data_IF_466842402423
#
_entry.id   IF_466842402423
#
_cell.length_a   1.000
_cell.length_b   1.000
_cell.length_c   1.000
_cell.angle_alpha   90.00
_cell.angle_beta   90.00
_cell.angle_gamma   90.00
#
_symmetry.space_group_name_H-M   'P 1'
#
loop_
_entity.id
_entity.type
_entity.pdbx_description
1 polymer ?
#
# COMPACT_ATOMS: atom_id res chain seq x y z
N UNK A 1 26.87 21.32 -21.37
CA UNK A 1 27.38 20.94 -19.96
C UNK A 1 26.50 21.85 -19.04
N UNK A 2 26.58 23.25 -18.44
CA UNK A 2 26.43 23.56 -17.37
C UNK A 2 24.87 23.66 -16.83
N UNK A 3 23.73 23.51 -18.10
CA UNK A 3 22.64 22.90 -17.96
C UNK A 3 22.11 21.90 -17.15
N UNK A 4 22.98 20.54 -17.59
CA UNK A 4 22.72 19.66 -16.98
C UNK A 4 23.18 19.66 -15.29
N UNK A 5 24.55 19.99 -15.43
CA UNK A 5 25.12 19.78 -13.76
C UNK A 5 24.25 21.15 -12.92
N UNK A 6 23.47 21.79 -13.39
CA UNK A 6 22.63 22.59 -12.85
C UNK A 6 21.10 21.88 -12.72
N UNK A 7 20.95 20.86 -13.31
CA UNK A 7 19.61 20.02 -13.17
C UNK A 7 19.99 18.75 -12.45
N UNK A 8 21.10 18.40 -12.33
CA UNK A 8 21.88 17.20 -11.64
C UNK A 8 22.05 17.13 -10.35
N UNK A 9 22.11 18.44 -9.55
CA UNK A 9 22.00 19.15 -8.04
C UNK A 9 20.34 18.50 -7.88
N UNK A 10 19.59 18.53 -8.47
CA UNK A 10 18.06 18.32 -7.92
C UNK A 10 17.21 16.56 -8.50
N UNK A 11 18.36 16.18 -9.10
CA UNK A 11 18.25 14.88 -9.56
C UNK A 11 17.81 14.43 -8.36
N UNK A 12 17.13 13.62 -7.77
CA UNK A 12 16.51 12.62 -6.64
C UNK A 12 16.06 13.42 -5.49
N UNK A 13 15.49 14.68 -5.76
CA UNK A 13 15.10 15.35 -4.67
C UNK A 13 13.36 15.29 -4.63
N UNK A 14 12.80 14.56 -4.18
CA UNK A 14 11.46 14.47 -3.61
C UNK A 14 11.21 15.77 -2.93
N UNK A 15 10.37 16.54 -3.15
CA UNK A 15 9.60 17.46 -2.69
C UNK A 15 8.37 16.91 -1.77
N UNK A 16 8.00 17.08 -0.32
CA UNK A 16 6.80 17.27 0.18
C UNK A 16 6.12 18.03 0.45
N UNK A 17 5.04 18.84 0.21
CA UNK A 17 4.47 19.54 0.73
C UNK A 17 3.27 19.30 1.85
N UNK A 18 3.49 19.92 2.45
CA UNK A 18 2.47 19.87 3.88
C UNK A 18 1.67 20.71 4.42
N UNK A 19 0.33 20.87 4.73
CA UNK A 19 0.02 22.01 5.75
C UNK A 19 0.28 21.58 7.25
N UNK A 20 0.53 20.39 7.48
CA UNK A 20 0.51 19.65 8.94
C UNK A 20 2.42 20.87 9.26
N UNK A 21 1.66 21.17 11.03
CA UNK A 21 2.86 21.18 11.72
C UNK A 21 3.69 20.23 12.63
N UNK A 22 4.81 19.73 11.49
CA UNK A 22 5.39 18.52 11.96
C UNK A 22 6.92 18.57 11.12
N UNK A 23 7.70 17.49 12.37
CA UNK A 23 9.03 17.73 11.53
C UNK A 23 9.25 17.11 10.58
N UNK A 24 10.74 17.28 9.61
CA UNK A 24 10.39 16.62 8.25
C UNK A 24 10.49 15.22 8.39
N UNK A 25 10.85 14.51 9.24
CA UNK A 25 11.12 12.99 9.04
C UNK A 25 9.75 12.70 9.37
N UNK A 26 9.00 13.21 9.94
CA UNK A 26 7.55 12.79 10.35
C UNK A 26 6.55 12.79 9.37
N UNK A 27 6.64 14.04 8.59
CA UNK A 27 6.38 14.37 7.40
C UNK A 27 6.62 13.34 6.14
N UNK A 28 7.98 12.98 5.90
CA UNK A 28 8.22 12.10 4.99
C UNK A 28 7.71 10.46 6.04
N UNK A 29 7.84 10.00 6.97
CA UNK A 29 7.42 8.90 7.29
C UNK A 29 6.15 8.78 7.23
N UNK A 30 4.95 9.65 7.27
CA UNK A 30 3.74 10.03 6.92
C UNK A 30 3.66 9.60 5.13
N UNK A 31 4.68 10.03 4.17
CA UNK A 31 4.42 10.23 2.92
C UNK A 31 4.75 8.71 2.60
N UNK A 32 5.71 8.10 3.19
CA UNK A 32 6.01 6.24 2.98
C UNK A 32 4.62 6.00 3.51
N UNK A 33 3.72 6.28 4.21
CA UNK A 33 2.48 5.35 4.73
C UNK A 33 1.55 5.36 3.34
N UNK A 34 1.74 5.72 2.05
CA UNK A 34 0.96 5.81 0.61
C UNK A 34 1.48 4.18 0.04
N UNK A 35 2.77 3.84 0.64
CA UNK A 35 3.18 2.38 -0.65
C UNK A 35 2.21 1.27 0.80
N UNK A 36 2.14 1.60 1.87
CA UNK A 36 1.48 0.47 2.58
C UNK A 36 -0.23 0.65 1.71
N UNK A 37 -0.70 1.93 1.17
CA UNK A 37 -2.02 1.62 0.87
C UNK A 37 -1.76 0.92 -0.54
N UNK A 38 -0.73 1.21 -1.20
CA UNK A 38 -0.37 0.32 -2.64
C UNK A 38 -0.17 -1.03 -2.42
N UNK A 39 0.54 -1.68 -1.26
CA UNK A 39 0.57 -3.21 -0.74
C UNK A 39 -0.90 -3.21 -0.64
N UNK A 40 -1.88 -2.63 0.31
CA UNK A 40 -3.32 -3.12 0.70
C UNK A 40 -4.30 -3.48 -1.15
N UNK A 41 -3.92 -2.44 -1.72
CA UNK A 41 -4.85 -2.44 -2.88
C UNK A 41 -4.01 -4.00 -4.07
N UNK A 42 -2.96 -4.54 -3.67
CA UNK A 42 -1.79 -5.10 -4.68
C UNK A 42 -2.95 -6.61 -4.06
N UNK A 43 -2.77 -6.64 -2.26
CA UNK A 43 -2.92 -7.99 -1.69
C UNK A 43 -4.39 -7.52 -1.89
N UNK A 44 -5.56 -6.71 -2.33
CA UNK A 44 -6.86 -6.63 -2.28
C UNK A 44 -6.81 -7.44 -3.82
N UNK A 45 -6.02 -7.30 -4.67
CA UNK A 45 -6.46 -7.36 -5.90
C UNK A 45 -5.86 -9.46 -6.34
N UNK A 46 -4.61 -9.55 -5.73
CA UNK A 46 -3.98 -10.64 -6.00
C UNK A 46 -4.68 -12.05 -4.70
N UNK A 47 -4.31 -11.51 -3.49
CA UNK A 47 -4.62 -12.53 -2.66
C UNK A 47 -6.19 -12.66 -2.23
N UNK A 48 -6.88 -11.96 -2.90
CA UNK A 48 -8.33 -12.22 -2.51
C UNK A 48 -8.99 -12.11 -3.89
N UNK A 49 -8.45 -11.72 -5.20
CA UNK A 49 -8.62 -11.65 -6.71
C UNK A 49 -10.29 -11.35 -6.59
N UNK A 50 -9.87 -10.12 -6.38
CA UNK A 50 -10.45 -9.33 -6.27
C UNK A 50 -11.42 -8.29 -7.38
N UNK A 51 -10.32 -8.31 -8.54
CA UNK A 51 -10.18 -7.66 -9.66
C UNK A 51 -11.43 -7.79 -10.90
N UNK A 52 -12.00 -8.66 -10.64
CA UNK A 52 -13.13 -8.81 -11.30
C UNK A 52 -14.44 -8.93 -10.63
N UNK A 53 -15.21 -7.90 -10.51
CA UNK A 53 -16.47 -7.75 -10.32
C UNK A 53 -17.11 -8.13 -11.53
N UNK A 54 -18.14 -9.61 -11.68
CA UNK A 54 -18.84 -9.79 -12.55
C UNK A 54 -20.25 -9.14 -12.41
N UNK A 55 -20.32 -8.12 -11.81
CA UNK A 55 -21.59 -7.62 -10.91
C UNK A 55 -22.25 -6.38 -11.84
N UNK A 56 -23.49 -6.30 -11.86
CA UNK A 56 -24.24 -5.46 -12.64
C UNK A 56 -24.67 -4.40 -12.41
N UNK A 57 -24.69 -4.12 -10.81
CA UNK A 57 -25.32 -2.83 -10.56
C UNK A 57 -24.58 -2.20 -9.55
N UNK A 58 -24.76 -1.01 -9.26
CA UNK A 58 -24.11 0.07 -8.19
C UNK A 58 -23.90 -0.50 -6.89
N UNK A 59 -25.34 -0.86 -6.65
CA UNK A 59 -25.58 -1.57 -5.13
C UNK A 59 -24.88 -2.69 -4.79
N UNK A 60 -24.65 -3.70 -5.76
CA UNK A 60 -23.70 -4.90 -5.83
C UNK A 60 -22.35 -4.22 -5.79
N UNK A 61 -22.06 -3.98 -6.81
CA UNK A 61 -20.38 -3.10 -6.22
C UNK A 61 -19.85 -2.78 -5.00
N UNK A 62 -20.86 -1.85 -4.97
CA UNK A 62 -20.24 -1.49 -3.61
C UNK A 62 -20.47 -2.00 -2.29
N UNK A 63 -21.35 -3.18 -2.03
CA UNK A 63 -21.40 -4.20 -1.49
C UNK A 63 -20.23 -5.09 -0.85
N UNK A 64 -19.89 -5.64 -2.74
CA UNK A 64 -18.78 -6.37 -3.34
C UNK A 64 -17.54 -5.66 -2.31
N UNK A 65 -17.25 -4.42 -2.26
CA UNK A 65 -15.92 -3.57 -1.83
C UNK A 65 -16.16 -3.41 -0.56
N UNK A 66 -17.19 -3.40 0.18
CA UNK A 66 -17.35 -3.56 1.55
C UNK A 66 -17.13 -4.85 2.18
N UNK A 67 -17.04 -5.67 1.55
CA UNK A 67 -16.86 -7.42 2.00
C UNK A 67 -15.47 -7.67 1.69
N UNK A 68 -15.01 -6.81 0.89
CA UNK A 68 -13.54 -7.18 0.31
C UNK A 68 -12.71 -6.54 1.07
N UNK A 69 -13.10 -5.25 1.91
CA UNK A 69 -12.54 -4.29 2.59
C UNK A 69 -12.44 -4.71 4.13
N UNK A 70 -13.56 -5.73 4.41
CA UNK A 70 -13.43 -6.28 5.67
C UNK A 70 -12.73 -7.58 5.53
N UNK A 71 -12.80 -7.83 4.01
CA UNK A 71 -11.39 -9.79 4.47
C UNK A 71 -9.96 -9.06 4.45
N UNK A 72 -9.75 -8.17 3.26
CA UNK A 72 -8.31 -7.14 3.96
C UNK A 72 -8.04 -6.82 5.11
N UNK A 73 -9.11 -6.55 5.68
CA UNK A 73 -8.96 -5.79 7.09
C UNK A 73 -8.15 -7.21 7.98
N UNK A 74 -8.93 -8.63 7.97
CA UNK A 74 -8.93 -9.74 8.31
C UNK A 74 -7.35 -10.05 7.98
N UNK A 75 -7.29 -10.39 6.65
CA UNK A 75 -6.36 -10.61 5.85
C UNK A 75 -4.86 -10.14 6.53
N UNK A 76 -4.56 -8.53 6.91
CA UNK A 76 -3.96 -8.27 7.29
C UNK A 76 -3.30 -8.12 9.12
N UNK A 77 -4.46 -8.37 9.55
CA UNK A 77 -4.44 -8.76 11.32
C UNK A 77 -3.77 -10.11 11.38
N UNK A 78 -3.97 -11.22 10.22
CA UNK A 78 -3.62 -12.62 10.12
C UNK A 78 -2.07 -12.81 10.21
N UNK A 79 -1.82 -11.76 8.73
CA UNK A 79 -0.03 -11.49 8.82
C UNK A 79 0.35 -10.81 9.78
N UNK A 80 -0.10 -9.64 10.38
CA UNK A 80 0.56 -9.38 11.33
C UNK A 80 0.61 -9.92 13.04
N UNK A 81 -0.21 -11.25 13.06
CA UNK A 81 -0.15 -11.84 13.97
C UNK A 81 1.05 -13.26 13.82
N UNK A 82 0.88 -13.50 12.64
CA UNK A 82 2.20 -14.59 11.78
C UNK A 82 3.57 -13.38 12.31
N UNK A 83 3.52 -12.41 11.98
CA UNK A 83 5.42 -11.59 12.25
C UNK A 83 5.19 -11.72 13.48
N UNK A 84 4.36 -11.35 14.52
CA UNK A 84 4.43 -11.05 15.98
C UNK A 84 5.20 -12.53 16.77
N UNK A 85 4.76 -13.71 15.92
CA UNK A 85 4.84 -15.07 16.30
C UNK A 85 6.21 -15.36 15.68
N UNK A 86 6.70 -14.51 14.72
CA UNK A 86 8.26 -15.47 13.85
C UNK A 86 7.73 -16.00 13.03
N UNK A 87 6.76 -16.31 12.54
CA UNK A 87 6.37 -17.66 11.72
C UNK A 87 6.16 -17.05 10.14
N UNK A 88 6.48 -15.79 9.87
CA UNK A 88 6.17 -15.62 8.58
C UNK A 88 7.37 -16.60 7.43
N UNK A 89 8.75 -16.44 7.91
CA UNK A 89 9.40 -17.32 7.15
C UNK A 89 9.12 -18.75 7.17
N UNK A 90 8.17 -19.55 7.79
CA UNK A 90 7.91 -20.73 7.60
C UNK A 90 6.49 -20.78 6.64
N UNK A 91 5.78 -20.03 6.44
CA UNK A 91 4.69 -19.49 6.24
C UNK A 91 4.49 -18.81 4.29
N UNK A 92 5.94 -18.40 4.24
CA UNK A 92 5.99 -17.68 2.87
C UNK A 92 5.95 -19.02 1.73
N UNK A 93 4.74 -18.86 1.16
CA UNK A 93 4.48 -19.70 -0.13
C UNK A 93 5.63 -19.56 -1.18
N UNK A 94 6.05 -20.49 -1.44
CA UNK A 94 6.82 -20.47 -2.53
C UNK A 94 6.51 -19.96 -3.90
N UNK A 95 7.46 -18.05 -3.98
CA UNK A 95 7.56 -17.75 -5.33
C UNK A 95 7.91 -18.72 -6.58
N UNK A 96 6.67 -18.46 -7.10
CA UNK A 96 6.88 -19.89 -8.85
C UNK A 96 7.57 -18.79 -9.77
#
# INVERSE_FOLDING_TARGET
MAEFEAKRRHAGVICILSDLDKEGIELFDLHKGLEDVELAFNAMKNELESDKTHLRSDEAVRGYFFITFLALRVYFKILQRLREKGLTTRIAVDEV
#
